data_IF_981689960009
#
_entry.id   IF_981689960009
#
_cell.length_a   1.000
_cell.length_b   1.000
_cell.length_c   1.000
_cell.angle_alpha   90.00
_cell.angle_beta   90.00
_cell.angle_gamma   90.00
#
_symmetry.space_group_name_H-M   'P 1'
#
loop_
_entity.id
_entity.type
_entity.pdbx_description
1 polymer ?
#
# COMPACT_ATOMS: atom_id res chain seq x y z
N UNK A 1 -1.01 20.29 2.31
CA UNK A 1 -0.68 20.34 3.39
C UNK A 1 -1.72 21.14 4.52
N UNK A 2 -2.57 20.47 5.00
CA UNK A 2 -3.54 21.29 5.90
C UNK A 2 -4.35 19.93 6.97
N UNK A 3 -3.72 19.11 7.35
CA UNK A 3 -4.36 18.15 8.41
C UNK A 3 -3.54 17.67 9.84
N UNK A 4 -3.24 18.76 10.81
CA UNK A 4 -2.50 18.30 11.67
C UNK A 4 -3.18 19.56 12.92
N UNK A 5 -3.54 18.51 14.19
CA UNK A 5 -3.98 19.08 15.40
C UNK A 5 -5.26 19.40 15.40
N UNK A 6 -6.42 18.58 15.50
CA UNK A 6 -7.28 17.98 16.66
C UNK A 6 -6.87 17.04 17.39
N UNK A 7 -6.63 16.50 18.23
CA UNK A 7 -6.96 14.85 18.78
C UNK A 7 -5.95 14.98 20.38
N UNK A 8 -6.15 16.15 21.38
CA UNK A 8 -5.87 15.98 22.47
C UNK A 8 -6.80 16.70 23.34
N UNK A 9 -7.66 16.12 23.75
CA UNK A 9 -8.58 16.21 24.77
C UNK A 9 -10.25 15.46 24.91
N UNK A 10 -10.28 14.70 25.54
CA UNK A 10 -11.55 14.19 26.51
C UNK A 10 -11.17 12.94 27.11
N UNK A 11 -10.43 12.83 27.88
CA UNK A 11 -9.93 11.76 28.49
C UNK A 11 -10.30 12.67 30.37
N UNK A 12 -11.28 13.10 31.21
CA UNK A 12 -10.86 13.64 32.64
C UNK A 12 -12.40 13.45 32.93
N UNK A 13 -13.73 12.88 32.77
CA UNK A 13 -14.84 13.16 33.63
C UNK A 13 -15.19 11.96 33.52
N UNK A 14 -15.07 11.43 35.00
CA UNK A 14 -15.72 10.09 35.90
C UNK A 14 -14.90 9.86 37.02
N UNK A 15 -15.15 10.34 37.68
CA UNK A 15 -15.57 10.30 39.65
C UNK A 15 -16.10 11.44 40.06
N UNK A 16 -17.14 11.54 40.29
CA UNK A 16 -18.51 11.89 41.55
C UNK A 16 -19.05 10.92 42.17
N UNK A 17 -19.07 9.91 43.00
CA UNK A 17 -19.57 8.72 43.60
C UNK A 17 -20.40 9.74 45.26
N UNK A 18 -21.59 9.88 45.03
CA UNK A 18 -22.22 10.67 46.38
C UNK A 18 -22.13 9.74 46.73
N UNK A 19 -21.98 10.19 47.81
CA UNK A 19 -21.83 9.13 49.35
C UNK A 19 -23.41 9.65 50.38
N UNK A 20 -24.33 9.41 50.10
CA UNK A 20 -25.26 9.96 51.62
C UNK A 20 -24.52 9.49 53.21
N UNK A 21 -24.46 10.82 53.78
CA UNK A 21 -23.99 9.68 55.06
C UNK A 21 -25.70 9.71 55.31
N UNK A 22 -25.32 8.70 56.25
CA UNK A 22 -26.57 8.29 57.27
C UNK A 22 -26.08 8.84 58.67
N UNK A 23 -26.61 10.40 59.24
CA UNK A 23 -26.79 11.26 60.30
C UNK A 23 -27.53 10.14 61.17
N UNK A 24 -26.66 9.44 62.35
CA UNK A 24 -27.75 8.73 63.61
C UNK A 24 -28.25 10.02 64.31
N UNK A 25 -29.61 9.77 64.18
CA UNK A 25 -30.37 10.04 65.35
C UNK A 25 -30.58 9.25 66.57
N UNK A 26 -30.31 9.81 68.16
CA UNK A 26 -30.74 9.16 69.19
C UNK A 26 -31.21 8.30 69.61
N UNK A 27 -30.82 7.79 70.73
CA UNK A 27 -31.89 6.70 71.02
C UNK A 27 -32.57 7.34 72.46
N UNK A 28 -34.04 7.18 71.98
CA UNK A 28 -35.31 7.31 72.95
C UNK A 28 -35.23 6.21 73.79
N UNK A 29 -35.50 6.48 75.07
CA UNK A 29 -35.90 5.04 76.32
C UNK A 29 -36.74 4.12 75.74
N UNK A 30 -36.65 2.94 76.69
CA UNK A 30 -37.13 1.68 76.26
C UNK A 30 -37.96 2.01 77.47
N UNK A 31 -39.40 1.63 77.68
CA UNK A 31 -40.12 1.70 78.60
C UNK A 31 -39.99 -0.16 78.61
N UNK A 32 -39.42 -0.34 80.21
CA UNK A 32 -39.51 -1.52 81.14
C UNK A 32 -40.42 -2.91 80.78
N UNK A 33 -40.46 -3.91 80.19
CA UNK A 33 -41.64 -4.70 79.99
C UNK A 33 -41.61 -5.71 81.25
N UNK A 34 -43.12 -6.01 81.78
CA UNK A 34 -43.62 -6.67 82.45
C UNK A 34 -43.69 -8.13 82.30
N UNK A 35 -43.46 -9.15 82.95
CA UNK A 35 -43.57 -10.72 83.14
C UNK A 35 -43.69 -11.81 82.18
N UNK A 36 -42.82 -12.47 81.90
CA UNK A 36 -42.37 -13.54 81.16
C UNK A 36 -43.89 -14.68 81.34
N UNK A 37 -44.33 -14.79 79.86
CA UNK A 37 -45.53 -16.00 79.90
C UNK A 37 -44.62 -16.78 78.67
N UNK A 38 -44.47 -17.91 78.76
CA UNK A 38 -44.02 -19.47 77.80
C UNK A 38 -44.82 -19.37 76.64
N UNK A 39 -44.82 -18.89 75.37
CA UNK A 39 -45.38 -19.66 74.72
C UNK A 39 -43.79 -19.37 73.59
N UNK A 40 -43.66 -20.38 72.52
CA UNK A 40 -42.54 -20.35 71.63
C UNK A 40 -43.28 -19.41 70.39
N UNK A 41 -43.16 -18.60 70.12
CA UNK A 41 -43.43 -17.57 69.05
C UNK A 41 -42.36 -17.90 68.17
N UNK A 42 -42.76 -18.34 67.04
CA UNK A 42 -42.24 -18.34 65.56
C UNK A 42 -42.23 -17.11 65.10
N UNK A 43 -40.96 -16.23 65.62
CA UNK A 43 -40.92 -15.04 64.82
C UNK A 43 -40.42 -15.14 63.15
N UNK A 44 -41.06 -14.39 62.81
CA UNK A 44 -40.97 -14.43 61.21
C UNK A 44 -39.36 -13.93 61.32
N UNK A 45 -38.57 -14.57 60.33
CA UNK A 45 -36.79 -13.69 60.23
C UNK A 45 -37.10 -12.79 60.38
N UNK A 46 -35.82 -11.33 60.84
CA UNK A 46 -35.88 -10.18 61.02
C UNK A 46 -36.16 -10.12 59.16
N UNK A 47 -37.40 -9.02 58.54
CA UNK A 47 -36.95 -8.87 57.20
C UNK A 47 -35.83 -7.68 57.36
N UNK A 48 -35.03 -7.51 56.59
CA UNK A 48 -33.99 -6.05 56.67
C UNK A 48 -34.20 -5.53 56.07
N UNK A 49 -34.48 -4.15 56.58
CA UNK A 49 -35.58 -3.59 55.85
C UNK A 49 -34.56 -2.24 54.35
N UNK A 50 -32.85 -3.24 54.56
CA UNK A 50 -32.23 -2.63 53.17
C UNK A 50 -32.48 -3.63 51.83
N UNK A 51 -33.16 -5.27 52.05
CA UNK A 51 -32.93 -6.15 50.88
C UNK A 51 -33.74 -5.43 49.93
N UNK A 52 -34.06 -4.22 49.62
CA UNK A 52 -34.79 -4.12 48.12
C UNK A 52 -34.04 -3.14 47.35
N UNK A 53 -32.95 -2.39 48.66
CA UNK A 53 -32.22 -1.67 48.17
C UNK A 53 -30.55 -2.65 47.68
N UNK A 54 -30.27 -3.77 48.37
CA UNK A 54 -29.67 -4.77 47.60
C UNK A 54 -29.30 -5.57 46.34
N UNK A 55 -30.61 -5.74 46.06
CA UNK A 55 -31.57 -6.04 45.25
C UNK A 55 -31.74 -4.90 43.39
N UNK A 56 -31.94 -3.84 44.30
CA UNK A 56 -31.54 -2.72 43.11
C UNK A 56 -29.99 -2.56 42.51
N UNK A 57 -28.60 -3.23 43.53
CA UNK A 57 -27.69 -2.77 43.47
C UNK A 57 -27.09 -3.60 42.41
N UNK A 58 -27.61 -5.20 42.53
CA UNK A 58 -27.32 -6.28 41.85
C UNK A 58 -27.99 -5.97 40.55
N UNK A 59 -29.27 -5.80 40.33
CA UNK A 59 -29.50 -5.44 38.88
C UNK A 59 -29.15 -4.25 38.32
N UNK A 60 -28.53 -3.23 38.95
CA UNK A 60 -27.76 -2.18 38.11
C UNK A 60 -26.04 -2.71 37.61
N UNK A 61 -25.72 -3.74 39.42
CA UNK A 61 -24.40 -3.81 38.35
C UNK A 61 -24.55 -4.94 37.28
N UNK A 62 -25.04 -6.21 37.48
CA UNK A 62 -25.79 -6.78 36.58
C UNK A 62 -25.40 -6.17 35.30
N UNK A 63 -26.49 -5.03 34.63
CA UNK A 63 -27.00 -4.01 33.45
C UNK A 63 -25.53 -3.05 33.47
N UNK A 64 -24.99 -2.95 33.75
CA UNK A 64 -23.62 -2.06 33.84
C UNK A 64 -22.45 -3.30 33.09
N UNK A 65 -22.15 -4.04 34.01
CA UNK A 65 -21.27 -5.33 33.32
C UNK A 65 -22.12 -5.97 32.02
N UNK A 66 -22.75 -6.08 31.45
CA UNK A 66 -23.87 -6.49 30.37
C UNK A 66 -23.32 -5.19 29.42
N UNK A 67 -23.47 -3.90 29.52
CA UNK A 67 -23.33 -2.76 28.83
C UNK A 67 -21.80 -3.27 28.74
N UNK A 68 -21.19 -2.83 29.48
CA UNK A 68 -19.37 -3.01 29.65
C UNK A 68 -18.95 -4.41 28.79
N UNK A 69 -19.24 -5.20 28.89
CA UNK A 69 -19.02 -6.47 27.63
C UNK A 69 -19.54 -6.30 26.58
N UNK A 70 -21.00 -6.15 26.41
CA UNK A 70 -21.14 -5.74 25.14
C UNK A 70 -20.49 -4.82 24.30
N UNK A 71 -19.70 -3.70 24.82
CA UNK A 71 -19.24 -2.36 24.21
C UNK A 71 -17.59 -2.88 24.21
N UNK A 72 -16.82 -3.80 25.00
CA UNK A 72 -15.96 -4.79 24.85
C UNK A 72 -15.80 -5.53 23.65
N UNK A 73 -16.99 -6.11 22.93
CA UNK A 73 -17.41 -7.05 22.47
C UNK A 73 -17.24 -5.77 20.89
N UNK A 74 -17.80 -5.08 20.91
CA UNK A 74 -18.06 -3.85 19.70
C UNK A 74 -16.57 -3.64 19.59
N UNK A 75 -15.64 -3.31 20.44
CA UNK A 75 -14.44 -2.63 20.17
C UNK A 75 -13.88 -4.15 19.30
N UNK A 76 -13.73 -4.96 20.04
CA UNK A 76 -12.82 -5.83 19.35
C UNK A 76 -13.26 -6.60 18.46
N UNK A 77 -14.50 -6.33 17.70
CA UNK A 77 -15.23 -6.63 16.42
C UNK A 77 -14.58 -5.40 15.75
N UNK A 78 -14.61 -4.04 16.37
CA UNK A 78 -14.07 -2.44 15.29
C UNK A 78 -12.73 -3.12 15.13
N UNK A 79 -11.73 -3.64 16.14
CA UNK A 79 -10.18 -4.30 16.06
C UNK A 79 -9.82 -4.78 14.83
N UNK A 80 -11.23 -5.82 14.87
CA UNK A 80 -10.71 -6.84 13.82
C UNK A 80 -10.90 -6.52 12.67
N UNK A 81 -11.75 -5.31 12.47
CA UNK A 81 -12.08 -4.98 11.18
C UNK A 81 -10.78 -4.34 10.39
N UNK A 82 -10.08 -3.44 11.27
CA UNK A 82 -9.38 -2.67 11.18
C UNK A 82 -8.64 -3.27 10.60
N UNK A 83 -7.94 -4.52 11.51
CA UNK A 83 -6.86 -5.55 11.23
C UNK A 83 -6.73 -5.71 9.28
N UNK A 84 -8.12 -6.34 9.32
CA UNK A 84 -8.39 -6.46 8.09
C UNK A 84 -8.14 -5.64 7.04
N UNK A 85 -8.78 -4.61 7.19
CA UNK A 85 -8.55 -3.51 6.42
C UNK A 85 -6.72 -3.06 6.14
N UNK A 86 -6.07 -2.78 7.19
CA UNK A 86 -4.64 -3.03 7.29
C UNK A 86 -4.33 -3.85 6.70
N UNK A 87 -4.36 -4.99 6.79
CA UNK A 87 -3.54 -6.50 6.03
C UNK A 87 -4.21 -6.25 4.16
N UNK A 88 -5.44 -5.87 3.96
CA UNK A 88 -5.71 -5.73 2.67
C UNK A 88 -4.68 -4.66 1.91
N UNK A 89 -4.81 -3.18 2.83
CA UNK A 89 -4.02 -2.01 1.97
C UNK A 89 -2.49 -2.62 2.14
N UNK A 90 -2.15 -2.82 2.93
CA UNK A 90 -0.66 -3.29 2.34
C UNK A 90 -0.13 -4.49 1.31
N UNK A 91 -1.60 -5.39 1.27
CA UNK A 91 -0.87 -6.39 0.22
C UNK A 91 -1.27 -5.79 -0.80
N UNK A 92 -2.25 -4.57 -1.21
CA UNK A 92 -2.66 -3.72 -2.79
C UNK A 92 -1.19 -3.20 -2.49
N UNK A 93 -0.32 -2.30 -1.71
CA UNK A 93 0.49 -1.57 -1.62
C UNK A 93 1.83 -2.36 -2.13
N UNK A 94 2.07 -3.69 -1.50
CA UNK A 94 3.12 -4.44 -2.59
C UNK A 94 2.63 -4.69 -3.76
N UNK A 95 1.68 -5.10 -4.36
CA UNK A 95 1.04 -5.42 -5.44
C UNK A 95 1.47 -3.86 -6.57
N UNK A 96 0.98 -2.61 -6.11
CA UNK A 96 1.77 -1.55 -6.98
C UNK A 96 3.18 -1.21 -6.89
N UNK A 97 4.14 -1.50 -5.54
CA UNK A 97 5.35 -1.26 -5.45
C UNK A 97 6.01 -2.25 -6.36
N UNK A 98 5.41 -3.92 -6.90
CA UNK A 98 5.77 -4.78 -7.69
C UNK A 98 5.68 -4.26 -9.03
N UNK A 99 4.45 -3.64 -9.24
CA UNK A 99 4.22 -3.25 -10.72
C UNK A 99 4.59 -2.02 -11.02
N UNK A 100 5.21 -0.96 -10.49
CA UNK A 100 5.87 0.25 -10.27
C UNK A 100 7.70 -0.35 -10.96
N UNK A 101 8.06 -1.42 -10.28
CA UNK A 101 9.34 -2.18 -9.98
C UNK A 101 9.57 -2.82 -11.70
N UNK A 102 8.11 -3.64 -12.11
CA UNK A 102 8.40 -3.72 -13.74
C UNK A 102 7.86 -2.89 -14.47
N UNK A 103 7.35 -1.29 -14.22
CA UNK A 103 7.48 -0.76 -15.42
C UNK A 103 8.80 0.20 -15.54
N UNK A 104 9.48 0.15 -14.38
CA UNK A 104 10.97 0.91 -14.10
C UNK A 104 11.99 0.56 -15.19
N UNK A 105 11.50 -1.41 -14.76
CA UNK A 105 12.69 -2.18 -15.67
C UNK A 105 12.36 -2.12 -16.83
N UNK A 106 10.82 -1.82 -17.93
CA UNK A 106 10.76 -1.88 -18.72
C UNK A 106 10.86 -0.58 -19.43
N UNK A 107 10.91 0.39 -18.51
CA UNK A 107 11.72 1.87 -18.89
C UNK A 107 12.83 1.75 -19.56
N UNK A 108 14.02 1.84 -18.68
CA UNK A 108 15.25 0.90 -18.67
C UNK A 108 15.34 0.16 -19.85
N UNK A 109 15.05 -0.73 -20.13
CA UNK A 109 15.14 -1.58 -21.63
C UNK A 109 14.51 -0.65 -22.86
N UNK A 110 13.64 -0.02 -22.97
CA UNK A 110 13.07 0.75 -23.72
C UNK A 110 13.89 2.07 -23.94
N UNK A 111 14.79 2.69 -22.66
CA UNK A 111 15.90 3.74 -23.20
C UNK A 111 16.84 2.96 -23.54
N UNK A 112 17.17 2.38 -23.60
CA UNK A 112 18.45 1.54 -23.95
C UNK A 112 18.40 0.61 -25.60
N UNK A 113 16.77 0.25 -25.89
CA UNK A 113 16.64 0.22 -27.23
C UNK A 113 16.67 1.98 -27.86
N UNK A 114 15.96 2.32 -27.28
CA UNK A 114 16.37 3.68 -27.98
C UNK A 114 17.59 4.89 -28.17
N UNK A 115 18.16 4.08 -27.19
CA UNK A 115 19.92 4.83 -27.79
C UNK A 115 20.65 3.79 -28.52
N UNK A 116 20.34 2.56 -28.58
CA UNK A 116 21.29 1.92 -29.80
C UNK A 116 20.70 2.38 -31.24
N UNK A 117 19.14 2.69 -31.08
CA UNK A 117 18.11 2.90 -32.58
C UNK A 117 18.98 4.13 -33.18
N UNK A 118 19.63 4.92 -32.07
CA UNK A 118 19.68 6.49 -32.25
C UNK A 118 20.94 6.53 -32.73
N UNK A 119 22.02 6.23 -32.28
CA UNK A 119 23.02 5.43 -32.57
C UNK A 119 23.44 5.00 -34.08
N UNK A 120 22.47 3.70 -34.18
CA UNK A 120 22.41 3.45 -35.63
C UNK A 120 21.81 4.58 -36.64
N UNK A 121 21.00 5.17 -36.16
CA UNK A 121 20.72 6.16 -37.09
C UNK A 121 21.57 7.54 -37.74
N UNK A 122 22.25 7.82 -36.47
CA UNK A 122 23.44 8.57 -36.83
C UNK A 122 24.33 8.06 -37.58
N UNK A 123 25.19 6.73 -37.73
CA UNK A 123 25.84 6.22 -38.64
C UNK A 123 25.02 6.24 -39.68
N UNK A 124 23.96 5.36 -40.17
CA UNK A 124 23.18 5.70 -41.42
C UNK A 124 22.69 6.85 -42.57
N UNK A 125 22.96 7.81 -41.18
CA UNK A 125 22.65 9.38 -41.66
C UNK A 125 24.25 9.93 -42.70
N UNK A 126 25.29 9.33 -41.68
CA UNK A 126 26.51 9.65 -42.33
C UNK A 126 26.94 8.70 -43.56
N UNK A 127 26.35 7.95 -43.15
CA UNK A 127 26.71 6.79 -45.11
C UNK A 127 25.85 7.75 -45.84
N UNK A 128 24.33 7.47 -45.55
CA UNK A 128 23.67 8.88 -46.61
C UNK A 128 24.30 10.19 -47.10
N UNK A 129 25.10 10.72 -46.22
CA UNK A 129 25.73 12.15 -46.68
C UNK A 129 26.19 11.69 -47.46
N UNK A 130 27.73 10.96 -47.08
CA UNK A 130 28.69 10.38 -47.96
C UNK A 130 28.56 10.03 -48.89
N UNK A 131 27.44 9.03 -49.41
CA UNK A 131 26.70 8.45 -50.57
C UNK A 131 26.15 9.25 -51.70
N UNK A 132 25.37 10.56 -50.62
CA UNK A 132 24.50 11.30 -51.41
C UNK A 132 25.82 12.71 -51.74
N UNK A 133 26.55 12.81 -51.32
CA UNK A 133 27.85 14.27 -52.03
C UNK A 133 29.06 13.25 -52.86
N UNK A 134 29.04 11.86 -53.39
CA UNK A 134 29.40 11.03 -54.22
C UNK A 134 29.23 11.23 -55.50
N UNK A 135 27.37 10.57 -55.45
CA UNK A 135 26.36 10.82 -56.76
C UNK A 135 26.70 12.31 -56.92
N UNK A 136 26.58 13.23 -56.38
CA UNK A 136 26.51 14.67 -56.63
C UNK A 136 28.01 15.33 -57.43
N UNK A 137 28.91 14.89 -57.04
CA UNK A 137 30.13 14.91 -57.21
C UNK A 137 30.48 14.06 -58.70
N UNK A 138 30.07 12.88 -58.80
CA UNK A 138 30.67 11.96 -59.94
C UNK A 138 29.26 11.76 -60.67
N UNK A 139 28.44 12.36 -61.14
CA UNK A 139 27.23 12.37 -61.85
C UNK A 139 27.41 10.77 -62.80
N UNK A 140 28.45 11.28 -63.63
CA UNK A 140 28.89 10.15 -65.02
C UNK A 140 28.97 9.08 -64.63
N UNK A 141 29.97 8.92 -63.68
CA UNK A 141 30.44 7.79 -63.38
C UNK A 141 29.02 6.44 -62.84
N UNK A 142 27.84 6.09 -62.38
CA UNK A 142 27.09 5.37 -62.38
C UNK A 142 26.28 4.47 -64.03
N UNK A 143 26.23 6.30 -64.81
CA UNK A 143 25.83 6.37 -65.89
C UNK A 143 26.64 5.82 -67.32
N UNK A 144 28.56 5.78 -67.01
CA UNK A 144 29.18 5.65 -67.53
C UNK A 144 29.06 4.02 -67.63
N UNK A 145 29.30 3.83 -66.18
CA UNK A 145 29.49 2.34 -66.16
C UNK A 145 28.26 1.89 -66.82
N UNK A 146 26.73 1.64 -66.76
CA UNK A 146 26.24 1.54 -67.54
C UNK A 146 26.23 1.35 -69.36
N UNK A 147 26.59 2.78 -69.23
CA UNK A 147 26.69 3.15 -71.11
C UNK A 147 28.11 1.71 -71.52
N UNK A 148 28.94 1.25 -70.69
CA UNK A 148 30.10 0.97 -70.87
C UNK A 148 30.09 -0.67 -70.88
N UNK A 149 28.62 -1.25 -70.01
CA UNK A 149 28.64 -2.89 -70.05
C UNK A 149 27.75 -3.17 -70.61
N UNK A 150 26.54 -1.56 -71.28
CA UNK A 150 25.43 -1.90 -71.92
C UNK A 150 24.74 -2.52 -71.72
N UNK A 151 24.47 -3.00 -70.39
CA UNK A 151 22.85 -3.62 -69.69
C UNK A 151 23.29 -3.32 -68.36
N UNK A 152 22.50 -2.66 -67.43
CA UNK A 152 21.76 -2.56 -66.44
C UNK A 152 22.21 -4.00 -65.31
N UNK A 153 21.57 -5.23 -66.06
CA UNK A 153 21.36 -6.44 -64.89
C UNK A 153 23.23 -6.70 -64.72
N UNK A 154 24.11 -6.68 -65.75
CA UNK A 154 25.34 -6.76 -65.25
C UNK A 154 26.31 -6.09 -64.29
N UNK A 155 25.52 -4.67 -64.76
CA UNK A 155 26.40 -3.82 -63.45
C UNK A 155 25.74 -3.62 -62.72
N UNK A 156 24.75 -4.33 -62.24
CA UNK A 156 24.11 -4.28 -60.72
C UNK A 156 24.51 -5.78 -59.94
N UNK A 157 25.07 -6.72 -60.70
CA UNK A 157 25.41 -8.09 -60.23
C UNK A 157 27.13 -8.04 -59.73
N UNK A 158 27.42 -6.67 -60.74
CA UNK A 158 28.94 -6.21 -60.73
C UNK A 158 29.29 -5.48 -59.11
N UNK A 159 28.35 -4.07 -59.05
CA UNK A 159 28.35 -3.71 -57.59
C UNK A 159 27.89 -4.52 -56.40
N UNK A 160 26.75 -5.90 -56.68
CA UNK A 160 26.70 -5.88 -55.52
C UNK A 160 27.94 -7.24 -55.35
N UNK A 161 28.30 -7.69 -56.09
CA UNK A 161 29.85 -8.65 -55.81
C UNK A 161 30.92 -7.85 -54.89
N UNK A 162 30.78 -6.67 -55.48
CA UNK A 162 31.84 -5.37 -55.11
C UNK A 162 31.64 -5.27 -53.80
N UNK A 163 30.26 -4.83 -53.00
CA UNK A 163 29.98 -4.27 -51.76
C UNK A 163 30.18 -6.36 -50.81
N UNK A 164 29.35 -7.50 -51.19
CA UNK A 164 30.08 -8.79 -50.64
C UNK A 164 31.45 -8.83 -50.61
N UNK A 165 32.67 -8.17 -51.41
CA UNK A 165 33.71 -8.77 -51.27
C UNK A 165 34.60 -7.17 -50.67
N UNK A 166 34.02 -6.23 -50.12
CA UNK A 166 33.83 -4.98 -49.15
C UNK A 166 33.82 -5.53 -47.53
N UNK A 167 32.59 -6.16 -47.59
CA UNK A 167 31.94 -6.98 -46.83
C UNK A 167 32.76 -7.71 -45.79
N UNK A 168 33.84 -8.33 -46.42
CA UNK A 168 34.66 -9.41 -46.81
C UNK A 168 35.51 -8.94 -45.92
N UNK A 169 36.44 -7.45 -46.46
CA UNK A 169 37.63 -6.93 -46.30
C UNK A 169 37.40 -6.30 -45.41
N UNK A 170 36.22 -5.84 -44.60
CA UNK A 170 35.87 -5.26 -43.52
C UNK A 170 36.15 -6.20 -41.80
N UNK A 171 35.20 -7.41 -42.31
CA UNK A 171 35.67 -8.49 -41.51
C UNK A 171 36.79 -8.87 -41.61
N UNK A 172 37.72 -8.72 -42.16
CA UNK A 172 39.09 -9.39 -42.16
C UNK A 172 39.35 -8.18 -41.60
N UNK A 173 39.77 -7.07 -41.59
CA UNK A 173 40.37 -5.69 -40.67
C UNK A 173 40.56 -5.52 -39.65
N UNK A 174 38.47 -6.38 -39.17
CA UNK A 174 38.24 -6.06 -37.75
C UNK A 174 39.20 -7.48 -37.42
N UNK A 175 39.48 -8.59 -37.66
CA UNK A 175 40.23 -9.43 -37.30
C UNK A 175 41.34 -9.67 -37.24
N UNK A 176 42.41 -8.42 -38.14
CA UNK A 176 43.87 -8.44 -37.90
C UNK A 176 43.76 -6.90 -37.06
N UNK A 177 43.34 -6.27 -36.58
CA UNK A 177 42.98 -5.31 -35.52
C UNK A 177 43.10 -5.70 -33.94
N UNK A 178 42.61 -6.89 -33.91
CA UNK A 178 42.55 -7.59 -32.80
C UNK A 178 43.38 -9.08 -32.12
N UNK A 179 44.47 -9.03 -33.49
CA UNK A 179 45.69 -9.70 -32.82
C UNK A 179 46.71 -8.88 -32.88
#
# INVERSE_FOLDING_TARGET
MKRLAVAAGLVGALLAIHVPGAGATDPSPCPTPGTSSGSRVSCPAPTDPNQAAYDQLKTRLGGDVARALTAQQRLRRTLDQFAGIEQSLTAEVAQEEATIARLEQQIAKLDAEIADTQERIEVEKKELAVMSRAIYREPDSFWLLIARTGNLHDALIATADAVVAGQRAHALQDMSARA
#
